data_IF_670353786902
#
_entry.id   IF_670353786902
#
_cell.length_a   1.000
_cell.length_b   1.000
_cell.length_c   1.000
_cell.angle_alpha   90.00
_cell.angle_beta   90.00
_cell.angle_gamma   90.00
#
_symmetry.space_group_name_H-M   'P 1'
#
loop_
_entity.id
_entity.type
_entity.pdbx_description
1 polymer ?
#
# COMPACT_ATOMS: atom_id res chain seq x y z
N UNK A 1 1.72 -4.35 -28.67
CA UNK A 1 1.04 -5.00 -28.17
C UNK A 1 0.15 -6.32 -28.77
N UNK A 2 0.39 -7.21 -28.24
CA UNK A 2 -0.42 -8.66 -29.35
C UNK A 2 -1.31 -8.50 -28.42
N UNK A 3 -2.56 -9.87 -29.47
CA UNK A 3 -4.07 -9.83 -28.93
C UNK A 3 -4.03 -10.35 -27.13
N UNK A 4 -3.21 -11.24 -27.21
CA UNK A 4 -3.02 -11.72 -25.67
C UNK A 4 -2.91 -10.77 -24.52
N UNK A 5 -1.60 -10.28 -25.00
CA UNK A 5 -0.95 -8.93 -23.87
C UNK A 5 -2.50 -7.78 -23.78
N UNK A 6 -3.15 -7.53 -24.75
CA UNK A 6 -4.70 -6.68 -24.65
C UNK A 6 -5.26 -6.93 -23.86
N UNK A 7 -5.53 -8.16 -23.86
CA UNK A 7 -6.59 -9.41 -22.76
C UNK A 7 -5.92 -9.04 -21.43
N UNK A 8 -4.78 -10.02 -21.29
CA UNK A 8 -4.23 -9.78 -19.74
C UNK A 8 -4.13 -8.04 -19.04
N UNK A 9 -3.82 -7.16 -20.46
CA UNK A 9 -3.82 -5.82 -19.57
C UNK A 9 -5.64 -5.72 -19.21
N UNK A 10 -6.42 -5.47 -20.15
CA UNK A 10 -7.66 -5.57 -19.27
C UNK A 10 -8.54 -5.90 -18.40
N UNK A 11 -7.82 -7.31 -18.35
CA UNK A 11 -8.16 -8.32 -17.50
C UNK A 11 -7.59 -7.91 -15.52
N UNK A 12 -6.67 -7.62 -15.73
CA UNK A 12 -5.60 -7.07 -14.82
C UNK A 12 -6.23 -5.40 -14.06
N UNK A 13 -6.59 -4.59 -14.98
CA UNK A 13 -7.33 -3.93 -15.05
C UNK A 13 -8.42 -3.80 -14.28
N UNK A 14 -9.52 -4.52 -14.78
CA UNK A 14 -10.79 -5.10 -13.94
C UNK A 14 -10.84 -5.81 -12.82
N UNK A 15 -9.25 -6.44 -12.46
CA UNK A 15 -9.37 -7.11 -10.99
C UNK A 15 -9.00 -5.65 -10.51
N UNK A 16 -8.07 -4.55 -11.01
CA UNK A 16 -7.44 -4.10 -10.16
C UNK A 16 -9.13 -2.62 -9.66
N UNK A 17 -9.71 -2.81 -10.34
CA UNK A 17 -11.24 -1.90 -10.09
C UNK A 17 -12.10 -2.68 -8.99
N UNK A 18 -12.12 -4.00 -9.32
CA UNK A 18 -12.75 -4.54 -8.57
C UNK A 18 -12.26 -4.57 -6.84
N UNK A 19 -11.09 -4.88 -6.96
CA UNK A 19 -10.37 -4.53 -5.55
C UNK A 19 -10.75 -3.32 -4.95
N UNK A 20 -10.33 -1.93 -5.53
CA UNK A 20 -10.60 -0.84 -5.23
C UNK A 20 -12.06 -0.88 -4.58
N UNK A 21 -13.26 -1.24 -5.68
CA UNK A 21 -14.67 -1.20 -5.01
C UNK A 21 -14.66 -2.02 -4.16
N UNK A 22 -13.98 -3.15 -3.34
CA UNK A 22 -14.87 -4.22 -2.46
C UNK A 22 -13.56 -4.06 -1.93
N UNK A 23 -12.56 -3.18 -1.17
CA UNK A 23 -11.55 -3.03 -0.41
C UNK A 23 -11.90 -3.83 1.03
N UNK A 24 -12.97 -3.15 1.55
CA UNK A 24 -13.79 -3.31 2.63
C UNK A 24 -13.96 -4.95 2.63
N UNK A 25 -15.01 -5.77 1.94
CA UNK A 25 -15.00 -7.02 2.36
C UNK A 25 -13.73 -7.54 1.97
N UNK A 26 -12.63 -7.61 1.96
CA UNK A 26 -11.41 -7.89 2.34
C UNK A 26 -11.02 -9.20 1.24
N UNK A 27 -11.68 -9.50 -0.33
CA UNK A 27 -11.80 -10.25 -1.24
C UNK A 27 -10.65 -10.97 -0.80
N UNK A 28 -10.94 -12.77 -1.47
CA UNK A 28 -9.72 -13.32 -1.00
C UNK A 28 -9.21 -13.85 -2.74
N UNK A 29 -7.90 -14.32 -2.99
CA UNK A 29 -7.49 -14.36 -4.02
C UNK A 29 -8.12 -15.26 -4.69
N UNK A 30 -9.07 -16.33 -4.71
CA UNK A 30 -10.15 -16.81 -5.11
C UNK A 30 -11.23 -15.83 -5.85
N UNK A 31 -11.47 -15.21 -5.06
CA UNK A 31 -13.05 -14.29 -5.30
C UNK A 31 -12.71 -13.19 -6.89
N UNK A 32 -11.18 -12.54 -6.54
CA UNK A 32 -10.81 -11.73 -7.88
C UNK A 32 -10.41 -12.63 -9.17
N UNK A 33 -10.01 -13.38 -8.46
CA UNK A 33 -9.36 -14.58 -9.98
C UNK A 33 -10.94 -14.90 -10.48
N UNK A 34 -11.49 -15.16 -9.82
CA UNK A 34 -13.31 -15.80 -10.72
C UNK A 34 -13.70 -14.37 -11.29
N UNK A 35 -13.90 -13.66 -10.40
CA UNK A 35 -14.09 -12.00 -11.31
C UNK A 35 -13.65 -11.72 -12.74
N UNK A 36 -12.61 -12.10 -12.73
CA UNK A 36 -11.88 -12.27 -14.18
C UNK A 36 -11.74 -13.45 -15.23
N UNK A 37 -12.14 -14.37 -14.85
CA UNK A 37 -12.31 -15.97 -15.16
C UNK A 37 -10.70 -16.42 -15.27
N UNK A 38 -10.30 -15.91 -14.59
CA UNK A 38 -8.64 -16.92 -14.28
C UNK A 38 -8.78 -17.45 -12.96
N UNK A 39 -7.95 -18.97 -13.51
CA UNK A 39 -7.36 -19.52 -11.83
C UNK A 39 -6.91 -18.64 -11.20
N UNK A 40 -6.75 -19.37 -9.70
CA UNK A 40 -6.08 -18.44 -9.51
C UNK A 40 -4.62 -18.34 -9.15
N UNK A 41 -3.78 -19.31 -9.72
CA UNK A 41 -2.41 -19.72 -9.61
C UNK A 41 -1.89 -18.36 -11.00
N UNK A 42 -2.69 -18.79 -11.85
CA UNK A 42 -2.80 -17.84 -13.15
C UNK A 42 -2.92 -16.39 -12.96
N UNK A 43 -3.57 -16.56 -11.81
CA UNK A 43 -4.49 -14.72 -12.42
C UNK A 43 -3.06 -13.81 -10.90
N UNK A 44 -2.83 -14.68 -10.09
CA UNK A 44 -1.59 -14.04 -8.87
C UNK A 44 -0.54 -13.85 -10.03
N UNK A 45 0.25 -15.05 -10.82
CA UNK A 45 1.04 -14.62 -11.58
C UNK A 45 1.00 -13.58 -12.85
N UNK A 46 -0.17 -13.51 -13.01
CA UNK A 46 -0.80 -12.20 -14.32
C UNK A 46 -0.51 -11.09 -13.76
N UNK A 47 -1.26 -10.75 -12.44
CA UNK A 47 -1.45 -9.42 -11.39
C UNK A 47 -0.15 -8.99 -11.32
N UNK A 48 0.85 -10.04 -10.80
CA UNK A 48 2.07 -9.51 -10.00
C UNK A 48 3.10 -9.16 -11.30
N UNK A 49 3.08 -9.57 -12.56
CA UNK A 49 3.36 -9.24 -13.29
C UNK A 49 3.32 -7.74 -14.08
N UNK A 50 2.06 -7.50 -14.11
CA UNK A 50 1.56 -6.12 -14.65
C UNK A 50 1.36 -5.34 -13.75
N UNK A 51 0.85 -5.41 -12.10
CA UNK A 51 0.89 -4.53 -11.64
C UNK A 51 2.66 -4.37 -10.63
N UNK A 52 3.59 -5.70 -10.72
CA UNK A 52 4.47 -5.33 -10.00
C UNK A 52 4.39 -5.88 -8.24
N UNK A 53 3.46 -5.90 -7.73
CA UNK A 53 2.83 -6.64 -6.21
C UNK A 53 2.35 -7.74 -6.51
N UNK A 54 1.83 -8.86 -6.07
CA UNK A 54 0.51 -9.74 -5.89
C UNK A 54 -0.80 -8.77 -5.35
N UNK A 55 -1.37 -9.61 -5.77
CA UNK A 55 -3.22 -8.66 -4.94
C UNK A 55 -3.09 -8.87 -3.82
N UNK A 56 -2.96 -9.94 -3.27
CA UNK A 56 -3.35 -9.88 -1.58
C UNK A 56 -2.20 -8.28 -0.99
N UNK A 57 -1.05 -7.74 -1.42
CA UNK A 57 -0.02 -7.19 -1.19
C UNK A 57 -0.81 -5.65 -2.15
N UNK A 58 -1.22 -5.69 -3.13
CA UNK A 58 -2.17 -4.67 -3.52
C UNK A 58 -3.54 -3.85 -2.57
N UNK A 59 -4.41 -4.98 -2.14
CA UNK A 59 -5.51 -5.02 -1.45
C UNK A 59 -5.02 -4.67 -0.20
N UNK A 60 -3.50 -4.95 0.61
CA UNK A 60 -2.93 -4.41 1.67
C UNK A 60 -3.01 -2.97 1.86
N UNK A 61 -2.15 -2.77 0.46
CA UNK A 61 -2.12 -1.28 0.33
C UNK A 61 -3.13 -0.65 0.55
N UNK A 62 -3.88 -0.58 -0.09
CA UNK A 62 -5.35 -0.13 -0.69
C UNK A 62 -6.16 -0.15 0.91
N UNK A 63 -5.75 -1.38 1.36
CA UNK A 63 -6.42 -1.06 3.19
C UNK A 63 -5.78 0.05 3.91
N UNK A 64 -4.29 -0.31 3.76
CA UNK A 64 -4.05 0.91 4.66
C UNK A 64 -4.20 2.62 4.24
N UNK A 65 -4.34 2.88 3.18
CA UNK A 65 -4.34 3.79 2.44
C UNK A 65 -5.81 4.86 3.17
N UNK A 66 -6.73 3.78 3.36
CA UNK A 66 -7.95 4.10 3.78
C UNK A 66 -7.86 4.11 5.28
N UNK A 67 -7.49 3.02 5.92
CA UNK A 67 -6.73 3.48 7.34
C UNK A 67 -6.35 4.96 7.76
N UNK A 68 -5.12 4.97 7.07
CA UNK A 68 -4.68 6.25 7.19
C UNK A 68 -5.70 7.81 7.33
N UNK A 69 -6.72 7.69 5.92
CA UNK A 69 -7.42 8.52 6.09
C UNK A 69 -8.43 8.66 7.27
N UNK A 70 -8.87 7.54 7.76
CA UNK A 70 -9.66 7.41 8.77
C UNK A 70 -8.80 7.63 10.06
N UNK A 71 -7.71 7.73 10.50
CA UNK A 71 -7.19 7.70 11.55
C UNK A 71 -7.06 9.28 11.47
N UNK A 72 -6.89 9.84 10.09
CA UNK A 72 -6.92 11.41 10.30
C UNK A 72 -7.92 12.13 10.64
N UNK A 73 -9.14 11.64 10.42
CA UNK A 73 -10.63 12.21 11.34
C UNK A 73 -10.44 12.26 12.62
N UNK A 74 -10.77 13.57 13.49
CA UNK A 74 -10.68 14.22 14.64
C UNK A 74 -11.32 12.72 15.35
N UNK A 75 -11.00 12.52 16.46
CA UNK A 75 -11.50 11.66 17.38
C UNK A 75 -11.61 9.51 16.69
N UNK A 76 -11.17 9.76 15.79
CA UNK A 76 -11.38 7.97 15.15
C UNK A 76 -9.93 7.41 16.41
N UNK A 77 -10.84 6.26 16.72
CA UNK A 77 -9.86 5.32 17.20
C UNK A 77 -8.96 4.47 16.34
N UNK A 78 -8.03 3.48 17.03
CA UNK A 78 -7.52 2.53 16.16
C UNK A 78 -8.53 1.33 15.76
N UNK A 79 -9.86 0.84 16.62
CA UNK A 79 -10.71 0.26 16.19
C UNK A 79 -11.76 0.59 15.12
N UNK A 80 -11.70 1.86 15.17
CA UNK A 80 -12.58 2.55 13.97
C UNK A 80 -12.31 2.36 12.74
N UNK A 81 -10.74 2.70 12.71
CA UNK A 81 -10.11 2.95 11.53
C UNK A 81 -10.16 1.05 11.49
N UNK A 82 -9.90 -0.10 11.99
CA UNK A 82 -10.06 -1.04 11.62
C UNK A 82 -11.04 -2.00 11.01
N UNK A 83 -12.07 -1.51 11.64
CA UNK A 83 -13.70 -1.86 11.33
C UNK A 83 -14.06 -1.19 10.28
N UNK A 84 -13.87 0.23 10.18
CA UNK A 84 -14.14 0.95 8.60
C UNK A 84 -13.18 0.51 7.27
N UNK A 85 -12.23 -0.11 7.75
CA UNK A 85 -11.20 -0.75 6.55
C UNK A 85 -11.36 -1.81 6.45
N UNK A 86 -12.31 -2.77 7.07
CA UNK A 86 -13.05 -4.14 6.65
C UNK A 86 -12.04 -5.00 7.14
N UNK A 87 -11.21 -4.94 8.40
CA UNK A 87 -9.89 -5.24 8.97
C UNK A 87 -10.66 -6.09 10.02
N UNK A 88 -9.89 -7.61 10.42
CA UNK A 88 -10.64 -8.59 11.31
C UNK A 88 -9.84 -7.93 12.74
N UNK A 89 -9.73 -6.86 13.24
CA UNK A 89 -8.97 -5.99 14.04
C UNK A 89 -8.05 -5.22 14.25
N UNK A 90 -7.49 -4.41 15.52
CA UNK A 90 -6.66 -3.77 15.82
C UNK A 90 -4.84 -4.14 15.12
N UNK A 91 -4.60 -5.32 15.43
CA UNK A 91 -4.36 -6.20 15.51
C UNK A 91 -3.53 -6.21 14.06
N UNK A 92 -4.28 -6.91 13.33
CA UNK A 92 -4.10 -6.78 11.76
C UNK A 92 -3.76 -5.25 11.27
N UNK A 93 -4.40 -4.20 11.70
CA UNK A 93 -3.65 -2.77 11.30
C UNK A 93 -2.94 -2.77 11.57
N UNK A 94 -2.55 -2.97 12.98
CA UNK A 94 -0.82 -2.76 13.60
C UNK A 94 0.10 -3.51 12.70
N UNK A 95 -0.04 -4.61 12.07
CA UNK A 95 0.93 -5.34 11.14
C UNK A 95 1.06 -4.10 9.69
N UNK A 96 -0.21 -4.13 9.29
CA UNK A 96 -0.38 -2.78 8.13
C UNK A 96 1.00 -2.31 7.99
N UNK A 97 0.70 -1.47 9.27
CA UNK A 97 1.40 -0.17 9.85
C UNK A 97 2.75 -0.33 9.57
N UNK A 98 3.40 -1.59 10.39
CA UNK A 98 4.02 -1.57 10.99
C UNK A 98 4.94 -2.65 9.26
N UNK A 99 4.69 -3.18 8.40
CA UNK A 99 5.16 -3.89 7.67
C UNK A 99 5.02 -3.18 6.13
N UNK A 100 4.39 -1.80 6.35
CA UNK A 100 4.31 -1.03 4.54
C UNK A 100 4.52 0.14 4.88
N UNK A 101 4.07 0.83 6.28
CA UNK A 101 4.95 2.66 6.63
C UNK A 101 5.69 2.30 7.20
N UNK A 102 6.88 1.48 8.02
CA UNK A 102 7.78 1.28 8.64
C UNK A 102 7.59 2.14 10.10
N UNK A 103 5.89 2.54 10.73
CA UNK A 103 5.49 2.96 11.69
C UNK A 103 4.80 2.28 12.20
N UNK A 104 4.26 2.50 13.80
CA UNK A 104 3.29 1.84 14.51
C UNK A 104 1.74 2.88 13.69
N UNK A 105 0.92 3.05 13.97
CA UNK A 105 -0.59 3.39 14.14
C UNK A 105 -0.48 4.17 14.91
N UNK A 106 0.52 4.30 16.04
CA UNK A 106 0.01 5.62 16.93
C UNK A 106 1.03 6.49 16.74
N UNK A 107 2.14 5.95 16.17
CA UNK A 107 3.73 7.09 15.70
C UNK A 107 2.89 7.69 14.18
N UNK A 108 2.10 6.41 13.50
CA UNK A 108 1.70 7.52 12.14
C UNK A 108 0.76 8.88 12.80
N UNK A 109 -0.32 8.71 13.86
CA UNK A 109 -1.23 9.31 14.36
C UNK A 109 -1.10 10.59 15.15
N UNK A 110 0.29 10.57 15.67
CA UNK A 110 1.20 11.43 16.54
C UNK A 110 2.55 12.16 15.41
N UNK A 111 2.09 12.16 13.68
CA UNK A 111 2.85 12.71 12.81
C UNK A 111 4.21 12.64 13.12
N UNK A 112 4.24 11.30 13.68
CA UNK A 112 6.16 11.08 14.30
C UNK A 112 6.43 11.65 15.66
N UNK A 113 6.25 12.50 15.83
CA UNK A 113 6.23 13.63 17.14
C UNK A 113 7.78 13.21 17.54
N UNK A 114 7.74 11.60 17.64
CA UNK A 114 9.26 11.07 18.81
C UNK A 114 9.87 9.90 18.56
N UNK A 115 9.65 9.93 16.74
CA UNK A 115 10.31 8.99 15.73
C UNK A 115 11.46 9.23 15.23
N UNK A 116 12.42 8.67 15.88
CA UNK A 116 13.78 8.98 14.86
C UNK A 116 13.31 8.31 13.50
N UNK A 117 13.79 9.28 12.68
CA UNK A 117 13.87 9.04 11.06
C UNK A 117 15.61 9.39 10.72
N UNK A 118 15.83 8.34 10.00
CA UNK A 118 17.03 7.92 9.64
C UNK A 118 16.92 8.86 8.00
N UNK A 119 17.81 9.30 7.65
CA UNK A 119 17.60 9.82 5.72
C UNK A 119 18.98 9.64 5.41
N UNK A 120 18.54 9.28 4.04
CA UNK A 120 20.20 9.53 3.04
C UNK A 120 19.36 9.54 1.71
N UNK A 121 20.52 11.02 0.88
CA UNK A 121 19.95 10.85 -0.62
C UNK A 121 20.99 10.02 -1.65
N UNK A 122 20.60 9.59 -2.45
CA UNK A 122 20.87 8.69 -3.15
C UNK A 122 21.04 8.68 -4.60
N UNK A 123 21.62 8.54 -6.05
CA UNK A 123 20.99 8.49 -7.39
C UNK A 123 20.56 7.05 -7.65
N UNK A 124 19.51 7.11 -8.30
CA UNK A 124 19.34 5.63 -8.99
C UNK A 124 18.80 5.66 -10.32
N UNK A 125 18.71 4.74 -11.27
CA UNK A 125 18.32 4.89 -12.62
C UNK A 125 17.27 5.51 -13.25
N UNK A 126 16.16 6.28 -11.74
CA UNK A 126 15.01 6.84 -12.18
C UNK A 126 15.59 8.49 -11.95
N UNK A 127 17.21 8.55 -11.44
CA UNK A 127 17.26 9.93 -10.83
C UNK A 127 17.25 9.72 -9.49
N UNK A 128 17.77 11.24 -8.88
CA UNK A 128 18.23 10.99 -7.40
C UNK A 128 17.02 11.12 -6.51
N UNK A 129 16.95 10.25 -5.30
CA UNK A 129 16.26 9.83 -4.69
C UNK A 129 16.40 10.01 -3.14
N UNK A 130 15.12 10.07 -2.11
CA UNK A 130 15.86 10.87 -0.80
C UNK A 130 14.97 9.02 -0.66
N UNK A 131 15.82 8.09 0.53
CA UNK A 131 15.20 7.16 1.35
C UNK A 131 15.23 7.30 2.92
N UNK A 132 13.97 7.56 3.44
CA UNK A 132 14.09 8.17 4.75
C UNK A 132 13.23 6.23 5.84
N UNK A 133 13.89 6.20 6.88
CA UNK A 133 13.48 4.62 7.38
C UNK A 133 13.57 4.99 8.83
N UNK A 134 12.80 4.37 9.52
CA UNK A 134 13.19 4.39 10.86
C UNK A 134 13.22 2.93 11.60
N UNK A 135 13.36 2.59 12.83
CA UNK A 135 14.07 1.04 13.30
C UNK A 135 13.63 -0.39 12.90
N UNK A 136 11.68 0.40 12.57
CA UNK A 136 11.04 -0.80 11.75
C UNK A 136 11.12 -1.20 10.16
N UNK A 137 11.69 -0.22 9.84
CA UNK A 137 11.76 -0.47 8.23
C UNK A 137 11.91 0.90 7.42
N UNK A 138 12.34 1.03 5.90
CA UNK A 138 11.41 1.91 5.46
C UNK A 138 10.37 2.77 5.46
N UNK A 139 10.21 4.21 6.10
CA UNK A 139 8.86 4.41 5.80
C UNK A 139 8.62 5.62 4.52
N UNK A 140 9.72 5.97 3.75
CA UNK A 140 9.83 6.82 3.11
C UNK A 140 10.62 6.76 1.46
N UNK A 141 10.12 6.99 0.83
CA UNK A 141 11.22 7.14 -0.93
C UNK A 141 10.36 8.01 -1.67
N UNK A 142 11.42 9.02 -1.76
CA UNK A 142 10.97 10.24 -2.79
C UNK A 142 11.78 10.37 -4.28
N UNK A 143 11.68 10.52 -5.09
CA UNK A 143 12.55 11.54 -5.95
C UNK A 143 12.61 12.36 -5.61
N UNK A 144 13.83 13.09 -6.19
CA UNK A 144 14.04 14.66 -5.40
C UNK A 144 15.06 15.41 -6.69
N UNK A 145 14.31 16.73 -6.68
CA UNK A 145 15.20 17.29 -7.42
C UNK A 145 16.30 18.63 -6.91
N UNK A 146 16.33 18.61 -5.52
CA UNK A 146 17.00 19.60 -4.51
C UNK A 146 17.18 19.02 -3.05
N UNK A 147 17.98 18.55 -3.09
CA UNK A 147 18.26 17.84 -1.24
C UNK A 147 17.68 19.04 -0.01
N UNK A 148 17.99 20.05 -0.73
CA UNK A 148 17.73 21.26 0.67
C UNK A 148 15.87 21.59 0.93
N UNK A 149 15.07 20.84 -0.50
CA UNK A 149 13.68 20.89 -0.24
C UNK A 149 13.29 19.58 0.38
N UNK A 150 14.01 18.67 -0.13
CA UNK A 150 13.29 17.37 0.54
C UNK A 150 12.93 17.13 1.75
N UNK A 151 13.19 17.63 2.44
CA UNK A 151 13.01 17.63 3.84
C UNK A 151 11.63 18.37 4.37
N UNK A 152 11.03 19.49 3.31
CA UNK A 152 10.12 19.87 3.41
C UNK A 152 8.74 19.78 3.16
N UNK A 153 8.81 18.71 1.98
CA UNK A 153 7.94 18.42 1.14
C UNK A 153 6.97 17.26 1.29
N UNK A 154 7.00 16.80 2.86
CA UNK A 154 6.49 15.58 3.47
C UNK A 154 5.44 16.01 4.37
#
# INVERSE_FOLDING_TARGET
>A
MNAQESLDFVRIADAIEYIRGNFKNQPGLDEVAEKVCLSSSYFQRLFTNWAGVSPKKFLQYISLEYAKEVLKENHATLFDAAYETGLSGTGRLYDLFVNIEGMTPGEYKNGGENLFINYSFSESPFGDIMVASTPKGICHIAFIEDEAKALNDG
#
